data_IF_644670380282
#
_entry.id   IF_644670380282
#
_cell.length_a   1.000
_cell.length_b   1.000
_cell.length_c   1.000
_cell.angle_alpha   90.00
_cell.angle_beta   90.00
_cell.angle_gamma   90.00
#
_symmetry.space_group_name_H-M   'P 1'
#
loop_
_entity.id
_entity.type
_entity.pdbx_description
1 polymer ?
#
# COMPACT_ATOMS: atom_id res chain seq x y z
N UNK A 1 0.80 -19.97 4.15
CA UNK A 1 1.21 -18.70 3.75
C UNK A 1 -0.11 -19.20 2.32
N UNK A 2 -0.20 -20.36 1.63
CA UNK A 2 -1.06 -20.36 0.45
C UNK A 2 -2.45 -19.78 0.72
N UNK A 3 -3.03 -19.75 2.01
CA UNK A 3 -4.39 -19.11 2.39
C UNK A 3 -4.69 -17.94 2.66
N UNK A 4 -3.86 -17.20 2.38
CA UNK A 4 -4.04 -15.88 2.50
C UNK A 4 -3.84 -15.07 1.26
N UNK A 5 -5.15 -14.19 1.40
CA UNK A 5 -5.24 -13.60 -0.12
C UNK A 5 -4.48 -12.55 -0.32
N UNK A 6 -3.86 -12.55 -1.30
CA UNK A 6 -2.95 -11.44 -1.88
C UNK A 6 -2.80 -11.42 -3.25
N UNK A 7 -3.77 -10.08 -3.55
CA UNK A 7 -3.50 -9.63 -5.09
C UNK A 7 -2.53 -8.43 -5.27
N UNK A 8 -1.69 -9.08 -6.31
CA UNK A 8 -0.73 -8.15 -6.62
C UNK A 8 -0.83 -7.06 -7.54
N UNK A 9 -0.40 -6.17 -7.02
CA UNK A 9 -0.66 -4.76 -8.46
C UNK A 9 -0.23 -5.25 -9.55
N UNK A 10 -1.14 -4.60 -10.52
CA UNK A 10 -0.65 -4.81 -11.97
C UNK A 10 -1.07 -3.30 -12.37
N UNK A 11 0.09 -2.40 -12.88
CA UNK A 11 -0.53 -0.93 -13.12
C UNK A 11 -0.28 -0.19 -11.94
N UNK A 12 -0.99 1.10 -11.56
CA UNK A 12 -1.01 2.03 -11.11
C UNK A 12 -2.51 1.67 -9.73
N UNK A 13 -3.03 0.97 -9.86
CA UNK A 13 -4.51 0.39 -9.64
C UNK A 13 -4.12 -0.39 -7.81
N UNK A 14 -3.25 1.43 -7.15
CA UNK A 14 -3.15 0.60 -5.68
C UNK A 14 -4.70 0.45 -4.84
N UNK A 15 -5.45 1.62 -4.90
CA UNK A 15 -6.76 1.69 -4.07
C UNK A 15 -7.25 0.30 -4.35
N UNK A 16 -7.49 -0.01 -5.50
CA UNK A 16 -8.47 -1.57 -5.25
C UNK A 16 -7.53 -2.85 -4.34
N UNK A 17 -6.29 -3.04 -4.78
CA UNK A 17 -5.45 -4.13 -4.13
C UNK A 17 -5.34 -3.99 -2.61
N UNK A 18 -5.40 -2.80 -2.56
CA UNK A 18 -5.20 -2.11 -0.84
C UNK A 18 -6.77 -2.51 -0.38
N UNK A 19 -8.04 -2.30 -0.58
CA UNK A 19 -9.08 -2.62 -0.46
C UNK A 19 -9.53 -3.99 -0.58
N UNK A 20 -8.89 -4.80 -1.48
CA UNK A 20 -8.82 -6.46 -1.99
C UNK A 20 -8.43 -7.10 -0.73
N UNK A 21 -7.14 -6.58 -0.59
CA UNK A 21 -6.07 -7.36 0.56
C UNK A 21 -6.55 -7.26 2.10
N UNK A 22 -7.37 -6.21 2.10
CA UNK A 22 -7.95 -5.40 3.53
C UNK A 22 -9.31 -6.60 3.43
N UNK A 23 -10.35 -6.67 2.94
CA UNK A 23 -11.11 -8.13 2.46
C UNK A 23 -10.86 -8.93 2.90
N UNK A 24 -9.49 -9.05 2.41
CA UNK A 24 -9.02 -10.71 1.57
C UNK A 24 -9.95 -11.70 0.97
N UNK A 25 -10.33 -10.56 -0.04
CA UNK A 25 -10.77 -11.15 -1.82
C UNK A 25 -11.02 -10.30 -2.35
N UNK A 26 -11.52 -10.47 -3.85
CA UNK A 26 -11.79 -9.78 -4.94
C UNK A 26 -12.99 -9.43 -4.65
N UNK A 27 -13.26 -7.89 -3.75
CA UNK A 27 -14.84 -7.66 -3.97
C UNK A 27 -14.64 -6.22 -4.46
N UNK A 28 -13.83 -5.53 -4.93
CA UNK A 28 -14.20 -4.46 -5.71
C UNK A 28 -12.68 -4.71 -6.77
N UNK A 29 -13.73 -3.99 -7.98
CA UNK A 29 -12.84 -3.45 -9.36
C UNK A 29 -12.10 -2.57 -9.01
N UNK A 30 -11.71 -1.84 -10.85
CA UNK A 30 -11.72 -0.35 -10.99
C UNK A 30 -12.88 0.27 -11.24
N UNK A 31 -14.01 -0.21 -11.83
CA UNK A 31 -15.17 0.26 -12.40
C UNK A 31 -15.98 0.43 -11.17
N UNK A 32 -15.93 -0.41 -10.25
CA UNK A 32 -16.68 -0.11 -8.90
C UNK A 32 -16.12 1.48 -8.26
N UNK A 33 -14.98 1.23 -8.07
CA UNK A 33 -13.95 2.24 -7.78
C UNK A 33 -14.19 3.52 -8.43
N UNK A 34 -14.28 3.39 -9.60
CA UNK A 34 -14.43 5.25 -10.58
C UNK A 34 -15.87 4.98 -10.45
N UNK A 35 -17.07 4.15 -10.12
CA UNK A 35 -18.15 4.29 -10.12
C UNK A 35 -18.37 5.28 -8.62
N UNK A 36 -17.96 4.82 -7.67
CA UNK A 36 -17.82 5.67 -5.77
C UNK A 36 -17.37 6.47 -6.44
N UNK A 37 -15.93 6.97 -6.80
CA UNK A 37 -15.38 8.39 -7.16
C UNK A 37 -16.55 9.52 -8.34
N UNK A 38 -17.05 8.71 -9.15
CA UNK A 38 -18.12 9.38 -9.82
C UNK A 38 -19.35 10.25 -9.45
N UNK A 39 -19.62 9.03 -8.28
CA UNK A 39 -20.98 9.58 -7.51
C UNK A 39 -20.25 10.68 -6.52
N UNK A 40 -19.30 10.57 -5.76
CA UNK A 40 -18.63 11.07 -4.25
C UNK A 40 -18.46 13.05 -5.30
N UNK A 41 -18.23 12.67 -6.68
CA UNK A 41 -17.85 14.11 -7.13
C UNK A 41 -19.38 14.78 -7.55
N UNK A 42 -20.14 13.90 -8.16
CA UNK A 42 -21.50 14.56 -8.25
C UNK A 42 -22.51 14.72 -6.92
N UNK A 43 -22.39 14.15 -5.58
CA UNK A 43 -22.62 14.87 -4.32
C UNK A 43 -21.63 15.81 -4.38
N UNK A 44 -20.59 16.22 -4.23
CA UNK A 44 -19.64 17.75 -3.98
C UNK A 44 -20.18 18.84 -5.37
N UNK A 45 -20.95 18.42 -6.49
CA UNK A 45 -21.74 19.21 -6.75
C UNK A 45 -22.59 19.70 -6.77
N UNK A 46 -23.25 18.06 -6.20
CA UNK A 46 -24.78 18.65 -5.74
C UNK A 46 -24.81 20.28 -4.59
N UNK A 47 -23.58 19.65 -3.74
CA UNK A 47 -23.75 20.04 -2.29
C UNK A 47 -23.42 21.92 -3.20
N UNK A 48 -22.37 21.95 -3.77
CA UNK A 48 -21.79 23.02 -4.35
C UNK A 48 -23.24 24.58 -5.00
N UNK A 49 -24.07 23.32 -6.00
CA UNK A 49 -24.92 23.98 -5.95
C UNK A 49 -26.40 24.43 -5.49
N UNK A 50 -26.14 24.16 -3.67
CA UNK A 50 -26.70 24.63 -2.85
C UNK A 50 -26.24 26.17 -2.66
N UNK A 51 -24.89 26.07 -2.16
CA UNK A 51 -23.94 27.39 -2.47
C UNK A 51 -24.81 28.24 -3.16
N UNK A 52 -25.17 28.12 -4.89
CA UNK A 52 -25.48 29.41 -5.35
C UNK A 52 -24.90 28.44 -6.76
N UNK A 53 -25.87 27.92 -7.54
CA UNK A 53 -25.40 27.87 -9.35
C UNK A 53 -24.52 28.85 -10.37
N UNK A 54 -24.86 30.17 -9.80
CA UNK A 54 -24.46 31.39 -9.99
C UNK A 54 -22.99 31.40 -9.85
N UNK A 55 -22.16 30.74 -9.02
CA UNK A 55 -20.97 31.82 -8.54
C UNK A 55 -20.06 31.13 -9.59
N UNK A 56 -18.86 31.69 -9.00
CA UNK A 56 -17.66 31.55 -9.26
C UNK A 56 -17.04 30.14 -9.28
N UNK A 57 -17.02 29.85 -8.11
CA UNK A 57 -16.65 28.55 -7.68
C UNK A 57 -17.56 27.34 -8.23
N UNK A 58 -19.01 27.58 -8.28
CA UNK A 58 -19.64 26.37 -8.91
C UNK A 58 -19.11 26.07 -10.75
N UNK A 59 -18.96 27.58 -10.75
CA UNK A 59 -18.08 27.05 -12.68
C UNK A 59 -17.00 26.77 -12.69
N UNK A 60 -15.84 27.19 -11.66
CA UNK A 60 -14.70 26.77 -11.35
C UNK A 60 -14.82 25.53 -11.47
N UNK A 61 -15.49 24.81 -10.36
CA UNK A 61 -15.45 23.31 -9.65
C UNK A 61 -16.14 22.30 -11.19
N UNK A 62 -17.15 23.08 -11.64
CA UNK A 62 -17.61 22.35 -13.51
C UNK A 62 -16.18 22.16 -14.08
N UNK A 63 -15.25 23.00 -14.47
CA UNK A 63 -14.19 23.24 -15.17
C UNK A 63 -13.36 21.84 -14.53
N UNK A 64 -13.23 22.02 -13.17
CA UNK A 64 -12.13 20.79 -12.50
C UNK A 64 -12.23 19.43 -13.24
N UNK A 65 -11.14 18.48 -13.41
CA UNK A 65 -11.19 17.40 -13.43
C UNK A 65 -11.59 16.68 -11.89
N UNK A 66 -11.97 15.53 -12.37
CA UNK A 66 -12.43 14.66 -10.75
C UNK A 66 -11.09 14.86 -10.08
N UNK A 67 -11.55 14.97 -8.66
CA UNK A 67 -10.49 15.30 -7.47
C UNK A 67 -10.59 13.71 -7.34
N UNK A 68 -11.51 12.93 -7.58
CA UNK A 68 -11.64 11.57 -6.59
C UNK A 68 -11.10 10.40 -7.71
N UNK A 69 -10.57 10.75 -8.86
CA UNK A 69 -10.08 9.78 -10.08
C UNK A 69 -9.08 10.66 -10.18
N UNK A 70 -7.32 10.05 -10.88
CA UNK A 70 -6.76 10.82 -11.82
C UNK A 70 -7.05 9.79 -12.95
N UNK A 71 -6.97 10.12 -14.16
CA UNK A 71 -6.26 9.32 -15.32
C UNK A 71 -5.63 8.21 -15.41
N UNK A 72 -4.32 8.45 -14.43
CA UNK A 72 -3.27 7.49 -14.67
C UNK A 72 -4.28 6.32 -13.41
N UNK A 73 -5.43 6.33 -12.95
CA UNK A 73 -5.97 5.28 -11.87
C UNK A 73 -5.48 5.44 -10.31
N UNK A 74 -5.44 6.58 -9.39
CA UNK A 74 -4.82 6.90 -8.07
C UNK A 74 -6.46 7.12 -7.94
N UNK A 75 -6.91 6.70 -6.88
CA UNK A 75 -8.25 7.19 -6.56
C UNK A 75 -7.72 7.94 -5.14
N UNK A 76 -8.97 9.03 -4.55
CA UNK A 76 -8.82 9.74 -3.59
C UNK A 76 -8.89 9.04 -2.20
N UNK A 77 -8.90 9.55 -0.99
CA UNK A 77 -9.26 8.89 0.66
C UNK A 77 -10.62 8.82 0.70
N UNK A 78 -11.36 9.88 -0.15
CA UNK A 78 -12.84 9.83 -0.55
C UNK A 78 -13.43 8.25 -0.97
N UNK A 79 -12.59 7.97 -1.49
CA UNK A 79 -13.42 6.81 -2.36
C UNK A 79 -13.23 5.71 -1.75
N UNK A 80 -12.04 5.24 -1.30
CA UNK A 80 -11.33 4.35 0.20
C UNK A 80 -12.25 4.55 1.02
N UNK A 81 -12.96 5.42 2.08
CA UNK A 81 -13.54 5.73 2.91
C UNK A 81 -14.94 5.14 2.86
N UNK A 82 -15.54 5.44 1.40
CA UNK A 82 -17.04 5.46 1.11
C UNK A 82 -17.36 3.71 0.88
N UNK A 83 -16.12 3.51 0.12
CA UNK A 83 -16.07 2.11 -0.17
C UNK A 83 -16.12 0.79 1.28
N UNK A 84 -15.10 1.38 1.98
CA UNK A 84 -15.59 0.93 3.89
C UNK A 84 -16.53 0.95 3.89
N UNK A 85 -17.19 2.31 4.06
CA UNK A 85 -18.21 2.39 4.71
C UNK A 85 -19.40 1.65 4.24
N UNK A 86 -19.85 1.05 2.97
CA UNK A 86 -20.67 0.23 2.73
C UNK A 86 -20.45 -0.91 3.16
N UNK A 87 -19.30 -1.14 3.46
CA UNK A 87 -18.92 -2.73 4.52
C UNK A 87 -19.06 -2.59 6.20
N UNK A 88 -19.83 -1.39 6.21
CA UNK A 88 -20.35 -0.33 7.62
C UNK A 88 -18.58 -0.31 8.58
N UNK A 89 -17.69 -0.66 7.94
CA UNK A 89 -16.06 -0.15 8.33
C UNK A 89 -15.78 1.11 8.46
N UNK A 90 -14.82 2.09 8.99
CA UNK A 90 -14.83 3.13 9.79
C UNK A 90 -13.33 3.41 9.49
N UNK A 91 -13.01 4.63 8.57
CA UNK A 91 -11.54 4.87 8.53
C UNK A 91 -10.76 5.76 9.75
N UNK A 92 -10.13 5.80 10.52
CA UNK A 92 -9.46 6.67 11.71
C UNK A 92 -8.42 7.10 11.25
N UNK A 93 -8.00 8.29 11.67
CA UNK A 93 -6.72 8.51 11.39
C UNK A 93 -6.25 8.57 12.39
N UNK A 94 -4.73 7.52 12.15
CA UNK A 94 -3.63 7.47 13.55
C UNK A 94 -3.67 8.18 14.51
N UNK A 95 -2.95 9.38 13.68
CA UNK A 95 -2.63 10.97 14.17
C UNK A 95 -3.98 11.75 14.78
N UNK A 96 -5.13 11.18 14.57
CA UNK A 96 -6.15 12.19 15.23
C UNK A 96 -5.96 11.98 16.59
N UNK A 97 -6.06 13.91 17.57
CA UNK A 97 -6.51 13.43 18.62
C UNK A 97 -7.24 12.60 19.11
N UNK A 98 -8.11 12.01 18.57
CA UNK A 98 -9.47 10.88 19.16
C UNK A 98 -9.00 9.96 19.34
N UNK A 99 -8.03 9.38 18.26
CA UNK A 99 -7.61 8.19 18.62
C UNK A 99 -6.15 8.15 19.75
N UNK A 100 -5.43 8.86 19.61
CA UNK A 100 -4.48 8.95 20.78
C UNK A 100 -5.24 9.36 22.08
N UNK A 101 -6.20 9.74 22.09
CA UNK A 101 -6.77 10.24 23.64
C UNK A 101 -7.40 8.45 23.82
N UNK A 102 -7.67 7.10 22.80
CA UNK A 102 -8.23 6.21 23.67
C UNK A 102 -7.07 5.60 24.38
N UNK A 103 -5.40 5.80 23.81
CA UNK A 103 -4.77 4.91 24.29
C UNK A 103 -4.82 3.75 24.07
N UNK A 104 -5.36 3.23 22.86
CA UNK A 104 -5.25 1.89 22.51
C UNK A 104 -4.08 1.48 21.92
N UNK A 105 -3.16 0.93 22.14
CA UNK A 105 -2.61 -0.18 22.10
C UNK A 105 -2.91 -1.01 20.37
N UNK A 106 -2.06 -0.24 19.25
CA UNK A 106 -2.03 -0.61 18.25
C UNK A 106 -2.10 -2.08 17.50
N UNK A 107 -1.70 -2.86 18.25
CA UNK A 107 -1.54 -4.33 18.26
C UNK A 107 -2.88 -5.33 18.30
N UNK A 108 -3.76 -4.11 18.93
CA UNK A 108 -5.19 -4.93 19.17
C UNK A 108 -5.80 -4.68 17.89
N UNK A 109 -5.83 -3.67 17.12
CA UNK A 109 -6.59 -3.33 15.70
C UNK A 109 -6.24 -4.62 14.87
N UNK A 110 -7.33 -4.72 14.38
CA UNK A 110 -7.68 -5.38 13.21
C UNK A 110 -6.84 -5.16 11.80
N UNK A 111 -6.47 -4.03 10.78
CA UNK A 111 -6.54 -3.76 9.93
C UNK A 111 -6.01 -2.21 10.31
N UNK A 112 -5.05 -1.83 9.48
CA UNK A 112 -4.44 -0.39 9.05
C UNK A 112 -4.23 -0.38 7.28
N UNK A 113 -4.62 0.84 7.40
CA UNK A 113 -4.43 1.46 5.69
C UNK A 113 -3.09 2.15 5.85
N UNK A 114 -2.13 2.46 4.82
CA UNK A 114 -1.37 3.86 4.83
C UNK A 114 -0.80 3.76 3.54
N UNK A 115 -0.73 5.28 3.08
CA UNK A 115 -0.59 6.15 2.37
C UNK A 115 0.85 6.83 2.47
N UNK A 116 1.66 6.66 1.27
CA UNK A 116 2.55 7.63 0.79
C UNK A 116 2.81 8.00 -0.44
N UNK A 117 2.35 9.49 -0.54
CA UNK A 117 2.51 9.89 -2.21
C UNK A 117 2.20 9.15 -2.93
N UNK A 118 0.68 9.07 -2.39
CA UNK A 118 -0.29 8.57 -3.65
C UNK A 118 -0.59 6.74 -3.98
N UNK A 119 0.45 6.43 -3.15
CA UNK A 119 0.90 4.62 -2.78
C UNK A 119 -0.24 3.98 -1.55
N UNK A 120 -1.32 3.17 -1.69
CA UNK A 120 -2.03 2.56 -0.99
C UNK A 120 -1.71 0.81 -0.73
N UNK A 121 -1.53 0.67 0.85
CA UNK A 121 -1.30 -0.76 1.27
C UNK A 121 -2.11 -0.68 2.56
N UNK A 122 -2.21 -2.02 2.75
CA UNK A 122 -2.76 -2.72 4.03
C UNK A 122 -2.00 -3.01 4.68
N UNK A 123 -1.89 -3.19 6.46
CA UNK A 123 -1.79 -4.14 7.30
C UNK A 123 -2.56 -4.96 7.89
N UNK A 124 -2.73 -6.15 7.73
CA UNK A 124 -4.10 -6.55 8.20
C UNK A 124 -3.51 -7.55 9.84
N UNK A 125 -4.09 -8.10 10.38
CA UNK A 125 -4.09 -9.08 11.71
C UNK A 125 -4.88 -10.20 11.45
N UNK A 126 -3.96 -11.25 10.95
CA UNK A 126 -4.83 -12.65 10.33
C UNK A 126 -4.68 -13.61 11.58
N UNK A 127 -5.09 -13.94 12.33
CA UNK A 127 -5.31 -14.90 13.36
C UNK A 127 -4.30 -13.93 14.39
N UNK A 128 -3.07 -14.48 14.58
CA UNK A 128 -2.49 -13.87 15.79
C UNK A 128 -1.18 -13.43 15.62
N UNK A 129 -1.21 -12.76 13.82
CA UNK A 129 -0.26 -12.09 13.49
C UNK A 129 -0.26 -11.24 12.24
N UNK A 130 0.86 -10.37 12.39
CA UNK A 130 0.33 -9.07 11.59
C UNK A 130 1.03 -9.55 10.17
N UNK A 131 0.13 -9.02 8.84
CA UNK A 131 0.57 -9.25 7.86
C UNK A 131 0.98 -7.79 7.02
N UNK A 132 2.25 -7.37 6.40
CA UNK A 132 2.03 -6.34 5.51
C UNK A 132 1.58 -7.02 3.85
N UNK A 133 0.60 -6.67 3.58
CA UNK A 133 -0.04 -7.24 1.85
C UNK A 133 0.01 -6.06 1.37
N UNK A 134 0.86 -5.17 1.07
CA UNK A 134 1.46 -4.24 0.06
C UNK A 134 1.32 -5.09 -1.27
N UNK A 135 0.70 -4.70 -2.41
CA UNK A 135 0.31 -5.32 -3.42
C UNK A 135 1.62 -5.68 -4.35
N UNK A 136 2.92 -4.65 -4.34
CA UNK A 136 3.59 -4.81 -4.84
C UNK A 136 4.81 -5.71 -4.01
N UNK A 137 4.51 -6.34 -3.35
CA UNK A 137 5.56 -7.98 -2.73
C UNK A 137 4.86 -8.65 -3.75
N UNK A 138 5.96 -9.36 -3.84
CA UNK A 138 5.52 -10.57 -4.14
C UNK A 138 4.48 -11.51 -3.74
N UNK A 139 4.02 -11.83 -2.60
CA UNK A 139 3.45 -12.37 -1.60
C UNK A 139 3.12 -11.71 0.11
N UNK A 140 2.43 -11.81 0.83
CA UNK A 140 2.10 -11.24 2.35
C UNK A 140 3.61 -11.58 3.08
N UNK A 141 3.89 -10.09 3.54
CA UNK A 141 5.25 -10.32 4.63
C UNK A 141 5.08 -10.01 5.91
N UNK A 142 5.43 -10.95 6.78
CA UNK A 142 4.81 -11.41 8.41
C UNK A 142 5.54 -9.88 8.93
N UNK A 143 5.16 -9.52 9.49
CA UNK A 143 5.22 -8.40 11.10
C UNK A 143 4.83 -8.64 12.31
N UNK A 144 6.27 -8.88 13.05
CA UNK A 144 5.56 -9.23 14.71
C UNK A 144 5.21 -8.05 15.52
N UNK A 145 4.67 -8.78 16.56
CA UNK A 145 4.02 -7.72 17.14
C UNK A 145 5.20 -6.36 17.78
N UNK A 146 6.33 -7.35 18.08
CA UNK A 146 6.79 -6.23 18.55
C UNK A 146 7.39 -5.07 18.32
N UNK A 147 7.98 -5.55 16.11
CA UNK A 147 7.81 -4.99 15.08
C UNK A 147 6.71 -3.90 14.95
N UNK A 148 5.41 -4.13 14.70
CA UNK A 148 4.49 -3.52 14.34
C UNK A 148 4.66 -2.13 15.09
N UNK A 149 4.92 -1.98 16.27
CA UNK A 149 4.59 -0.42 17.17
C UNK A 149 5.89 0.24 16.44
N UNK A 150 7.06 -0.17 16.24
CA UNK A 150 8.31 0.58 15.30
C UNK A 150 8.06 0.89 13.40
N UNK A 151 7.56 -0.11 13.15
CA UNK A 151 7.13 -0.10 11.64
C UNK A 151 5.87 0.68 11.64
N UNK A 152 4.96 1.38 12.52
CA UNK A 152 4.28 2.21 12.13
C UNK A 152 4.52 3.92 12.90
N UNK A 153 5.65 3.60 13.95
CA UNK A 153 6.38 5.29 14.20
C UNK A 153 6.90 5.63 13.31
N UNK A 154 7.79 4.58 12.33
CA UNK A 154 8.68 4.95 11.20
C UNK A 154 7.70 5.73 9.99
N UNK A 155 7.31 5.01 9.60
CA UNK A 155 6.08 5.38 8.41
C UNK A 155 5.31 7.16 9.23
N UNK A 156 5.18 7.42 10.21
CA UNK A 156 4.75 8.44 10.81
C UNK A 156 6.08 9.43 10.47
N UNK A 157 7.41 9.07 11.08
CA UNK A 157 8.64 9.95 10.78
C UNK A 157 8.44 10.45 9.12
N UNK A 158 8.30 9.42 8.49
CA UNK A 158 8.45 9.13 6.95
C UNK A 158 7.35 10.64 6.44
N UNK A 159 6.23 10.46 7.37
CA UNK A 159 5.73 11.70 6.77
C UNK A 159 3.81 10.50 5.95
N UNK A 160 3.95 9.04 6.49
CA UNK A 160 2.94 8.43 6.34
C UNK A 160 1.59 8.93 6.85
N UNK A 161 0.15 8.91 5.77
CA UNK A 161 -0.32 9.00 6.68
C UNK A 161 -1.23 7.45 6.98
N UNK A 162 -1.36 7.22 8.50
CA UNK A 162 -1.80 6.01 8.68
C UNK A 162 -3.27 5.81 9.01
N UNK A 163 -4.03 5.16 8.55
CA UNK A 163 -5.35 4.74 8.95
C UNK A 163 -5.73 3.66 9.61
N UNK A 164 -6.65 3.33 10.97
CA UNK A 164 -6.97 2.36 11.59
C UNK A 164 -8.30 2.54 10.99
N UNK A 165 -8.73 0.76 10.91
CA UNK A 165 -10.04 0.12 10.41
C UNK A 165 -10.62 -0.37 11.11
N UNK A 166 -11.81 0.33 11.69
CA UNK A 166 -12.62 0.01 12.46
C UNK A 166 -13.89 -0.33 12.26
N UNK A 167 -14.43 -1.56 12.92
CA UNK A 167 -15.68 -2.53 12.33
C UNK A 167 -15.31 -3.96 12.88
N UNK A 168 -16.05 -4.60 11.57
CA UNK A 168 -16.38 -5.90 11.60
C UNK A 168 -15.95 -6.31 10.11
N UNK A 169 -14.12 -6.79 9.81
CA UNK A 169 -13.92 -7.16 8.86
C UNK A 169 -14.91 -8.44 9.12
N UNK A 170 -14.49 -9.07 7.57
CA UNK A 170 -15.11 -9.93 6.63
C UNK A 170 -14.38 -11.07 7.26
N UNK A 171 -14.91 -12.33 8.06
CA UNK A 171 -14.25 -13.37 8.20
C UNK A 171 -13.52 -14.28 6.95
N UNK A 172 -12.35 -14.85 6.78
CA UNK A 172 -11.47 -15.45 5.79
C UNK A 172 -10.78 -16.75 6.36
N UNK A 173 -10.29 -17.48 5.58
CA UNK A 173 -10.09 -18.95 5.59
C UNK A 173 -8.53 -18.90 6.44
N UNK A 174 -8.51 -17.71 5.93
CA UNK A 174 -6.76 -17.05 6.57
C UNK A 174 -6.74 -17.10 7.80
N UNK A 175 -7.39 -16.46 8.33
CA UNK A 175 -7.68 -16.09 10.04
C UNK A 175 -8.21 -17.42 10.75
N UNK A 176 -8.77 -18.54 10.50
CA UNK A 176 -9.37 -19.62 10.93
C UNK A 176 -8.03 -20.47 10.85
N UNK A 177 -7.09 -20.73 9.85
CA UNK A 177 -6.25 -21.62 9.55
C UNK A 177 -4.68 -20.92 10.63
N UNK A 178 -4.57 -19.20 10.46
CA UNK A 178 -3.42 -18.47 11.01
C UNK A 178 -3.83 -18.80 12.68
N UNK A 179 -5.20 -18.82 13.20
CA UNK A 179 -5.59 -19.29 14.64
C UNK A 179 -4.57 -20.40 15.46
N UNK A 180 -5.11 -21.83 14.23
CA UNK A 180 -4.40 -22.24 14.72
C UNK A 180 -2.66 -22.46 14.24
N UNK A 181 -2.68 -22.28 13.07
CA UNK A 181 -0.94 -22.52 13.36
C UNK A 181 0.01 -21.41 12.71
N UNK A 182 1.18 -20.95 13.67
CA UNK A 182 1.60 -19.47 13.40
C UNK A 182 2.44 -19.96 11.83
N UNK A 183 2.70 -18.83 11.05
CA UNK A 183 3.44 -19.30 10.20
C UNK A 183 4.61 -18.47 10.25
N UNK A 184 6.17 -19.22 10.34
CA UNK A 184 7.40 -18.82 9.89
C UNK A 184 7.60 -17.93 8.82
N UNK A 185 8.06 -16.94 8.09
CA UNK A 185 8.80 -16.68 7.06
C UNK A 185 10.13 -16.72 6.97
N UNK A 186 10.59 -17.90 6.50
CA UNK A 186 11.99 -17.99 6.32
C UNK A 186 13.03 -17.18 5.30
N UNK A 187 12.20 -16.59 4.14
CA UNK A 187 12.27 -15.62 3.41
C UNK A 187 11.19 -14.58 3.33
N UNK A 188 11.61 -13.54 3.00
CA UNK A 188 10.58 -12.45 3.14
C UNK A 188 10.26 -12.14 1.37
N UNK A 189 9.31 -11.67 1.21
CA UNK A 189 8.93 -11.73 -0.37
C UNK A 189 9.63 -10.51 -1.30
N UNK A 190 10.28 -10.76 -2.25
CA UNK A 190 10.80 -9.63 -3.29
C UNK A 190 9.45 -8.62 -3.80
N UNK A 191 10.08 -7.64 -4.11
CA UNK A 191 9.56 -6.36 -5.04
C UNK A 191 9.03 -6.84 -6.08
N UNK A 192 7.79 -6.48 -6.95
CA UNK A 192 7.39 -7.52 -7.98
C UNK A 192 8.53 -6.57 -9.26
N UNK A 193 9.27 -6.93 -9.92
CA UNK A 193 10.79 -6.25 -10.77
C UNK A 193 11.71 -6.30 -10.18
N UNK A 194 12.15 -6.98 -9.32
CA UNK A 194 13.54 -7.00 -8.30
C UNK A 194 14.35 -8.05 -9.33
N UNK A 195 13.17 -8.89 -9.94
CA UNK A 195 14.20 -9.96 -10.89
C UNK A 195 15.02 -9.40 -12.10
N UNK A 196 14.21 -8.51 -12.94
CA UNK A 196 14.66 -7.48 -14.13
C UNK A 196 15.95 -6.85 -13.87
N UNK A 197 16.53 -6.45 -12.60
CA UNK A 197 17.52 -5.74 -11.95
C UNK A 197 18.38 -6.72 -11.60
N UNK A 198 18.64 -7.86 -11.11
CA UNK A 198 19.41 -8.79 -10.40
C UNK A 198 19.63 -9.53 -12.17
N UNK A 199 18.92 -9.76 -13.63
CA UNK A 199 19.59 -10.29 -14.52
C UNK A 199 20.23 -9.90 -14.67
N UNK A 200 20.31 -7.82 -14.74
CA UNK A 200 21.26 -7.49 -15.70
C UNK A 200 22.25 -6.62 -14.60
N UNK A 201 22.46 -7.32 -13.15
CA UNK A 201 23.51 -6.94 -12.41
C UNK A 201 24.33 -8.06 -12.07
N UNK A 202 24.56 -9.41 -12.42
CA UNK A 202 24.86 -10.35 -11.83
C UNK A 202 26.33 -10.78 -13.11
N UNK A 203 25.98 -10.65 -14.47
CA UNK A 203 27.22 -10.52 -15.47
C UNK A 203 28.67 -9.86 -15.25
N UNK A 204 29.25 -9.18 -14.48
CA UNK A 204 29.74 -8.04 -14.37
C UNK A 204 30.83 -7.96 -13.20
N UNK A 205 30.72 -9.01 -12.24
CA UNK A 205 31.53 -9.19 -11.17
C UNK A 205 31.71 -10.49 -10.70
N UNK A 206 32.04 -11.71 -11.38
CA UNK A 206 33.04 -12.84 -11.42
C UNK A 206 34.25 -12.72 -11.88
N UNK A 207 35.25 -11.71 -11.49
CA UNK A 207 36.77 -12.11 -11.69
C UNK A 207 37.38 -11.91 -10.34
N UNK A 208 38.33 -12.47 -10.24
CA UNK A 208 39.05 -12.68 -9.32
C UNK A 208 38.79 -12.69 -7.90
N UNK A 209 39.44 -13.01 -6.34
CA UNK A 209 40.11 -14.46 -6.01
C UNK A 209 40.81 -14.03 -4.71
N UNK A 210 40.91 -15.43 -4.30
CA UNK A 210 41.58 -15.95 -2.87
C UNK A 210 40.90 -16.09 -2.18
N UNK A 211 41.03 -17.27 -1.71
CA UNK A 211 40.70 -17.49 -0.05
C UNK A 211 41.61 -17.49 1.27
N UNK A 212 40.95 -16.89 1.82
CA UNK A 212 41.71 -17.06 3.24
C UNK A 212 40.87 -16.86 4.90
N UNK A 213 41.77 -17.54 5.75
CA UNK A 213 41.14 -17.71 6.94
C UNK A 213 40.17 -17.57 8.24
N UNK A 214 39.76 -16.40 7.50
CA UNK A 214 39.07 -14.71 8.19
C UNK A 214 37.46 -15.07 8.06
N UNK A 215 37.30 -16.36 7.56
CA UNK A 215 35.72 -16.63 7.16
C UNK A 215 34.52 -16.32 8.54
N UNK A 216 35.15 -16.96 9.83
CA UNK A 216 34.43 -17.20 10.67
C UNK A 216 34.23 -15.50 11.59
N UNK A 217 34.94 -14.56 11.57
CA UNK A 217 34.74 -13.39 11.82
C UNK A 217 34.05 -12.70 10.82
N UNK A 218 34.63 -12.40 9.67
CA UNK A 218 33.61 -11.79 8.35
C UNK A 218 32.00 -12.61 8.23
N UNK A 219 31.96 -14.10 8.49
CA UNK A 219 30.67 -14.58 8.69
C UNK A 219 29.79 -13.71 10.03
N UNK A 220 30.53 -13.51 11.45
CA UNK A 220 30.26 -12.93 12.42
C UNK A 220 29.74 -11.17 12.16
N UNK A 221 30.54 -10.61 11.34
CA UNK A 221 30.24 -9.32 10.91
C UNK A 221 29.09 -9.51 9.80
N UNK A 222 28.89 -10.07 8.88
CA UNK A 222 28.05 -10.47 7.89
C UNK A 222 26.67 -10.62 8.42
N UNK A 223 26.82 -11.67 9.66
CA UNK A 223 25.55 -11.74 10.53
C UNK A 223 25.40 -10.62 11.58
N UNK A 224 25.83 -9.84 12.06
CA UNK A 224 25.37 -8.62 12.61
C UNK A 224 25.30 -7.44 11.69
N UNK A 225 25.72 -7.40 10.42
CA UNK A 225 25.45 -6.34 9.40
C UNK A 225 24.13 -6.62 8.87
N UNK A 226 23.45 -8.54 9.18
CA UNK A 226 22.34 -8.97 8.46
C UNK A 226 21.28 -8.41 9.39
N UNK A 227 21.64 -8.38 10.41
CA UNK A 227 20.37 -7.35 11.35
C UNK A 227 19.75 -6.15 11.26
N UNK A 228 21.20 -4.82 10.56
CA UNK A 228 21.00 -3.95 10.51
C UNK A 228 21.20 -3.52 9.10
N UNK A 229 20.93 -4.30 7.90
CA UNK A 229 20.87 -4.63 6.70
C UNK A 229 19.11 -4.86 6.64
N UNK A 230 18.94 -5.67 7.41
CA UNK A 230 17.61 -6.27 7.18
C UNK A 230 16.08 -5.16 7.01
N UNK A 231 16.29 -4.26 8.12
CA UNK A 231 15.64 -3.21 8.25
C UNK A 231 15.93 -1.98 7.18
N UNK A 232 16.67 -1.64 6.89
CA UNK A 232 17.40 -0.59 5.71
C UNK A 232 16.64 -1.47 4.26
N UNK A 233 16.54 -2.61 4.45
CA UNK A 233 16.34 -3.90 3.06
C UNK A 233 14.40 -2.83 3.09
N UNK A 234 13.98 -3.56 3.87
CA UNK A 234 12.71 -2.89 4.16
C UNK A 234 12.53 -1.68 4.34
N UNK A 235 13.11 -0.26 4.29
CA UNK A 235 12.76 0.97 4.04
C UNK A 235 13.05 1.08 2.27
N UNK A 236 14.47 0.45 1.73
CA UNK A 236 15.04 0.53 0.72
C UNK A 236 13.91 -0.31 -0.26
N UNK A 237 13.24 -1.31 0.11
CA UNK A 237 11.87 -2.08 -1.02
C UNK A 237 10.23 -1.10 -0.85
N UNK A 238 10.57 -0.41 0.25
CA UNK A 238 8.87 0.55 0.68
C UNK A 238 9.16 1.35 -0.58
N UNK A 239 10.35 2.10 -0.76
CA UNK A 239 11.07 3.51 -1.24
C UNK A 239 10.70 3.01 -2.69
N UNK A 240 11.40 1.78 -3.24
CA UNK A 240 11.26 1.30 -4.28
C UNK A 240 10.27 0.69 -5.13
N UNK A 241 9.13 0.15 -4.27
CA UNK A 241 7.81 0.13 -4.25
C UNK A 241 7.31 1.09 -5.00
N UNK A 242 7.06 2.16 -3.86
CA UNK A 242 6.37 3.66 -4.14
C UNK A 242 6.85 4.21 -5.67
N UNK A 243 8.61 4.56 -6.65
CA UNK A 243 8.88 4.30 -7.31
C UNK A 243 8.47 4.12 -8.71
N UNK A 244 8.24 2.47 -8.18
CA UNK A 244 7.56 1.77 -9.17
C UNK A 244 5.69 2.23 -9.51
N UNK A 245 5.18 2.53 -8.66
CA UNK A 245 3.55 3.02 -8.38
C UNK A 245 3.67 4.39 -9.11
N UNK A 246 4.55 5.22 -9.43
CA UNK A 246 4.65 6.55 -9.66
C UNK A 246 5.12 6.66 -10.86
N UNK A 247 6.15 5.59 -11.02
CA UNK A 247 6.32 5.06 -12.76
C UNK A 247 5.68 5.56 -14.31
N UNK A 248 4.42 4.30 -13.27
CA UNK A 248 3.20 4.36 -14.08
C UNK A 248 2.60 5.82 -14.83
N UNK A 249 2.61 6.92 -13.53
CA UNK A 249 2.28 8.54 -14.09
C UNK A 249 3.24 8.91 -14.80
N UNK A 250 4.26 8.53 -15.40
CA UNK A 250 5.43 9.10 -15.88
C UNK A 250 5.02 8.97 -17.46
N UNK A 251 4.99 7.01 -17.14
CA UNK A 251 5.06 6.90 -19.00
C UNK A 251 3.96 6.99 -19.74
N UNK A 252 2.62 7.13 -18.74
CA UNK A 252 1.09 7.20 -19.47
C UNK A 252 1.22 9.01 -19.96
N UNK A 253 2.12 9.98 -19.14
CA UNK A 253 2.46 11.28 -19.58
C UNK A 253 2.97 11.06 -20.58
N UNK A 254 4.36 10.31 -21.01
CA UNK A 254 4.58 10.27 -22.32
C UNK A 254 4.13 10.24 -23.48
N UNK A 255 3.11 8.72 -23.21
CA UNK A 255 2.39 8.33 -24.38
C UNK A 255 1.20 9.43 -24.83
N UNK A 256 1.00 10.20 -23.78
CA UNK A 256 -0.26 11.73 -24.22
C UNK A 256 0.77 12.77 -25.09
N UNK A 257 1.97 13.15 -24.67
CA UNK A 257 2.56 14.06 -25.43
C UNK A 257 3.06 13.18 -27.38
N UNK A 258 3.21 12.19 -27.52
CA UNK A 258 3.35 11.45 -28.68
C UNK A 258 2.26 11.51 -29.19
N UNK A 259 1.05 11.26 -29.07
CA UNK A 259 -0.33 11.25 -29.51
C UNK A 259 -0.80 12.57 -29.84
N UNK A 260 -0.23 13.73 -29.09
CA UNK A 260 -0.48 14.81 -29.45
C UNK A 260 0.10 15.81 -30.74
N UNK A 261 0.96 15.02 -31.35
CA UNK A 261 2.16 15.11 -32.37
C UNK A 261 1.93 14.98 -33.11
N UNK A 262 0.80 13.72 -33.74
CA UNK A 262 0.77 12.95 -34.92
C UNK A 262 -1.04 13.08 -35.31
N UNK A 263 -1.13 14.41 -35.18
CA UNK A 263 -2.40 15.27 -35.80
C UNK A 263 -2.59 16.49 -36.13
N UNK A 264 -1.60 16.52 -36.88
CA UNK A 264 -0.94 17.87 -37.64
C UNK A 264 -0.65 17.87 -39.32
#
# INVERSE_FOLDING_TARGET
MESIFHEKQEGSLCAQHCLNNLLQGEYFTPVDLSSIAHQLDEEERMRMAEGGMGSEEYRTFLQQPSGNMDDSGFFSIQVISNALSVWGLELILFNSREYQRLMINPINEKAFICNYKEHWFTIRKLGQQWFNLNSLLTGPELISDTYLALFLAQLQQEGYSIFVIRGNLPDCDAEQILGIMKVQQQQRPKLIGEDEAQSKGVHKKMNEAVMDEDEEELRKALALSRQDMEVEDEEADLRRAIQLSMQGKNNNKEKRKGANLTEK
#
